data_IF_009437529484
#
_entry.id   IF_009437529484
#
_cell.length_a   1.000
_cell.length_b   1.000
_cell.length_c   1.000
_cell.angle_alpha   90.00
_cell.angle_beta   90.00
_cell.angle_gamma   90.00
#
_symmetry.space_group_name_H-M   'P 1'
#
loop_
_entity.id
_entity.type
_entity.pdbx_description
1 polymer ?
#
# COMPACT_ATOMS: atom_id res chain seq x y z
N UNK A 1 13.37 -7.64 -11.46
CA UNK A 1 11.21 -7.39 -11.23
C UNK A 1 10.57 -8.42 -10.91
N UNK A 2 10.45 -9.70 -11.71
CA UNK A 2 10.60 -11.03 -10.93
C UNK A 2 10.95 -11.58 -9.47
N UNK A 3 12.01 -11.64 -9.62
CA UNK A 3 12.90 -11.69 -8.14
C UNK A 3 11.97 -10.84 -6.94
N UNK A 4 11.88 -9.42 -7.26
CA UNK A 4 11.31 -8.63 -6.28
C UNK A 4 9.87 -9.29 -5.74
N UNK A 5 9.20 -9.66 -7.14
CA UNK A 5 7.95 -10.02 -6.60
C UNK A 5 7.66 -11.50 -5.87
N UNK A 6 8.66 -12.39 -6.16
CA UNK A 6 9.11 -13.86 -5.68
C UNK A 6 9.35 -13.65 -4.09
N UNK A 7 9.82 -12.25 -3.74
CA UNK A 7 10.24 -12.13 -1.99
C UNK A 7 9.44 -11.60 -1.27
N UNK A 8 8.56 -11.06 -2.48
CA UNK A 8 7.51 -9.88 -1.59
C UNK A 8 6.50 -10.93 -1.31
N UNK A 9 6.04 -12.09 -2.44
CA UNK A 9 5.17 -13.23 -2.36
C UNK A 9 5.76 -14.23 -1.01
N UNK A 10 6.56 -14.62 -1.29
CA UNK A 10 7.44 -15.49 -0.36
C UNK A 10 6.87 -15.46 1.23
N UNK A 11 7.18 -14.13 1.58
CA UNK A 11 6.99 -13.33 2.80
C UNK A 11 5.48 -13.03 3.23
N UNK A 12 4.97 -12.81 2.25
CA UNK A 12 3.35 -13.03 2.27
C UNK A 12 2.99 -14.10 2.86
N UNK A 13 3.58 -14.81 1.95
CA UNK A 13 3.15 -16.57 2.35
C UNK A 13 3.17 -16.86 3.28
N UNK A 14 4.57 -16.84 3.56
CA UNK A 14 4.78 -16.92 5.24
C UNK A 14 4.22 -16.53 6.32
N UNK A 15 3.34 -15.42 6.31
CA UNK A 15 3.02 -14.32 6.83
C UNK A 15 1.37 -15.27 6.64
N UNK A 16 0.78 -15.27 6.05
CA UNK A 16 -0.38 -15.92 5.41
C UNK A 16 -0.54 -17.08 6.02
N UNK A 17 0.49 -17.92 6.08
CA UNK A 17 0.44 -19.38 6.55
C UNK A 17 0.37 -19.01 8.15
N UNK A 18 0.92 -18.11 9.03
CA UNK A 18 0.92 -17.75 10.74
C UNK A 18 -0.42 -17.38 10.75
N UNK A 19 -1.09 -16.40 10.21
CA UNK A 19 -2.04 -15.67 10.80
C UNK A 19 -3.39 -15.79 9.98
N UNK A 20 -3.45 -15.91 8.65
CA UNK A 20 -4.67 -16.06 7.59
C UNK A 20 -5.06 -17.12 8.34
N UNK A 21 -6.45 -16.98 8.90
CA UNK A 21 -6.82 -18.65 9.13
C UNK A 21 -7.69 -19.30 8.02
N UNK A 22 -7.27 -20.36 7.65
CA UNK A 22 -7.21 -21.09 6.63
C UNK A 22 -8.90 -21.04 6.42
N UNK A 23 -9.54 -20.20 5.15
CA UNK A 23 -11.36 -20.49 5.40
C UNK A 23 -12.02 -21.68 5.12
N UNK A 24 -12.62 -22.15 6.02
CA UNK A 24 -13.25 -23.31 5.57
C UNK A 24 -14.84 -23.29 5.07
N UNK A 25 -15.11 -23.00 3.92
CA UNK A 25 -16.49 -22.70 3.67
C UNK A 25 -16.78 -21.33 2.65
N UNK A 26 -17.94 -21.52 1.98
CA UNK A 26 -18.61 -20.30 0.98
C UNK A 26 -19.50 -19.38 1.95
N UNK A 27 -18.69 -18.00 1.92
CA UNK A 27 -19.27 -17.38 2.36
C UNK A 27 -18.71 -15.52 1.36
N UNK A 28 -19.30 -14.39 1.11
CA UNK A 28 -19.78 -13.92 -0.30
C UNK A 28 -18.20 -12.59 -0.13
N UNK A 29 -17.58 -12.78 -0.97
CA UNK A 29 -16.93 -11.67 -1.29
C UNK A 29 -16.39 -11.00 0.18
N UNK A 30 -15.26 -12.13 0.73
CA UNK A 30 -14.30 -11.14 1.74
C UNK A 30 -12.85 -11.47 0.91
N UNK A 31 -12.31 -10.18 0.38
CA UNK A 31 -10.92 -9.79 -0.42
C UNK A 31 -10.02 -10.19 1.30
N UNK A 32 -9.03 -11.13 0.85
CA UNK A 32 -8.20 -11.04 1.93
C UNK A 32 -6.47 -9.74 2.19
N UNK A 33 -6.52 -9.60 0.91
CA UNK A 33 -5.63 -8.43 -0.06
C UNK A 33 -5.94 -7.26 -0.32
N UNK A 34 -6.03 -5.92 0.14
CA UNK A 34 -6.10 -4.73 -0.69
C UNK A 34 -4.62 -4.14 -1.35
N UNK A 35 -4.69 -3.97 -2.82
CA UNK A 35 -3.50 -3.59 -3.77
C UNK A 35 -4.01 -1.91 -3.89
N UNK A 36 -3.15 -0.81 -2.91
CA UNK A 36 -3.07 0.38 -2.96
C UNK A 36 -2.14 0.84 -4.16
N UNK A 37 -2.43 1.28 -5.45
CA UNK A 37 -1.12 1.71 -6.13
C UNK A 37 -1.83 2.57 -7.08
N UNK A 38 -0.26 3.73 -8.16
CA UNK A 38 -1.33 4.84 -8.67
C UNK A 38 -0.59 3.80 -10.51
N UNK A 39 -2.08 3.56 -11.11
CA UNK A 39 -2.40 3.38 -12.71
C UNK A 39 -1.71 3.59 -13.20
N UNK A 40 -1.09 4.51 -13.26
CA UNK A 40 -0.16 4.69 -14.47
C UNK A 40 1.12 4.04 -14.24
N UNK A 41 1.44 4.27 -12.79
CA UNK A 41 2.90 3.82 -12.62
C UNK A 41 3.73 2.31 -13.09
N UNK A 42 2.21 1.42 -12.31
CA UNK A 42 2.94 0.21 -12.08
C UNK A 42 1.45 -0.69 -12.91
N UNK A 43 0.72 -0.65 -12.96
CA UNK A 43 -0.84 -0.96 -13.16
C UNK A 43 -0.08 -2.52 -14.61
N UNK A 44 0.58 -2.22 -15.52
CA UNK A 44 1.17 -2.97 -16.21
C UNK A 44 2.18 -3.82 -16.11
N UNK A 45 3.07 -3.77 -15.29
CA UNK A 45 4.52 -4.47 -14.82
C UNK A 45 4.11 -4.54 -13.60
N UNK A 46 4.49 -3.88 -12.20
CA UNK A 46 4.84 -4.62 -10.87
C UNK A 46 3.09 -5.23 -10.43
N UNK A 47 2.32 -4.57 -10.42
CA UNK A 47 1.32 -4.73 -9.54
C UNK A 47 0.87 -5.75 -10.47
N UNK A 48 0.58 -5.65 -11.57
CA UNK A 48 -0.15 -7.17 -12.20
C UNK A 48 0.50 -8.27 -11.87
N UNK A 49 1.94 -8.32 -11.98
CA UNK A 49 2.75 -9.19 -11.67
C UNK A 49 2.47 -10.17 -9.86
N UNK A 50 2.71 -8.75 -8.88
CA UNK A 50 2.20 -9.09 -8.03
C UNK A 50 0.90 -9.55 -7.61
N UNK A 51 -0.40 -8.58 -8.27
CA UNK A 51 -1.43 -9.77 -8.47
C UNK A 51 -1.68 -11.08 -8.85
N UNK A 52 -0.97 -11.81 -9.75
CA UNK A 52 -1.06 -12.36 -10.30
C UNK A 52 -0.55 -13.84 -9.36
N UNK A 53 0.53 -13.42 -8.50
CA UNK A 53 1.26 -14.15 -7.61
C UNK A 53 1.16 -14.09 -6.38
N UNK A 54 -0.23 -13.30 -6.12
CA UNK A 54 -0.77 -13.36 -5.14
C UNK A 54 -2.32 -14.39 -5.53
N UNK A 55 -2.44 -14.27 -6.35
CA UNK A 55 -4.04 -14.93 -6.71
C UNK A 55 -3.45 -16.60 -6.81
N UNK A 56 -2.12 -16.94 -7.60
CA UNK A 56 -1.46 -18.09 -7.82
C UNK A 56 -1.51 -18.87 -6.48
N UNK A 57 -1.32 -17.96 -5.50
CA UNK A 57 -0.67 -18.26 -3.86
C UNK A 57 -2.02 -18.65 -2.97
N UNK A 58 -3.30 -18.32 -3.43
CA UNK A 58 -4.68 -18.83 -3.38
C UNK A 58 -5.28 -17.68 -2.07
N UNK A 59 -4.79 -16.26 -2.58
CA UNK A 59 -5.21 -15.37 -2.08
C UNK A 59 -6.81 -14.39 -3.04
N UNK A 60 -7.72 -14.26 -2.32
CA UNK A 60 -8.45 -13.25 -2.63
C UNK A 60 -8.05 -11.68 -2.46
N UNK A 61 -7.42 -11.10 -3.93
CA UNK A 61 -7.03 -9.81 -4.22
C UNK A 61 -7.82 -8.97 -4.40
N UNK A 62 -8.38 -7.53 -3.66
CA UNK A 62 -8.82 -6.63 -4.25
C UNK A 62 -7.76 -5.78 -4.93
N UNK A 63 -7.66 -5.70 -6.12
CA UNK A 63 -6.72 -4.90 -6.65
C UNK A 63 -7.37 -3.53 -7.14
N UNK A 64 -6.84 -2.63 -6.84
CA UNK A 64 -7.41 -1.03 -6.87
C UNK A 64 -7.23 -0.27 -8.36
N UNK A 65 -8.53 -0.12 -9.05
CA UNK A 65 -8.51 -0.20 -9.56
C UNK A 65 -8.20 1.40 -10.08
N UNK A 66 -7.44 2.48 -9.90
CA UNK A 66 -7.06 3.74 -9.63
C UNK A 66 -7.81 4.52 -11.42
N UNK A 67 -8.35 4.12 -11.85
CA UNK A 67 -9.28 4.44 -13.12
C UNK A 67 -10.60 4.56 -12.98
N UNK A 68 -11.02 5.05 -11.34
CA UNK A 68 -12.11 4.83 -11.14
C UNK A 68 -12.79 5.77 -12.38
N UNK A 69 -14.04 5.27 -13.30
CA UNK A 69 -14.56 6.58 -13.99
C UNK A 69 -14.82 7.64 -13.62
N UNK A 70 -14.57 8.89 -14.21
CA UNK A 70 -14.86 10.09 -13.87
C UNK A 70 -16.62 10.20 -13.03
N UNK A 71 -16.89 10.99 -12.39
CA UNK A 71 -18.17 11.34 -11.56
C UNK A 71 -18.32 10.00 -10.72
N UNK A 72 -17.65 9.41 -10.30
CA UNK A 72 -18.17 8.23 -9.08
C UNK A 72 -17.80 8.76 -7.58
N UNK A 73 -18.49 8.89 -6.94
CA UNK A 73 -17.84 9.22 -5.61
C UNK A 73 -16.76 7.67 -5.10
N UNK A 74 -15.78 8.10 -3.87
CA UNK A 74 -15.11 6.84 -3.64
C UNK A 74 -16.72 6.31 -3.41
N UNK A 75 -16.39 5.00 -4.27
CA UNK A 75 -17.47 3.91 -3.76
C UNK A 75 -17.73 3.71 -1.97
N UNK A 76 -18.55 3.00 -1.83
CA UNK A 76 -18.46 2.96 -0.69
C UNK A 76 -18.37 1.54 -0.59
N UNK A 77 -18.30 0.37 -1.17
CA UNK A 77 -17.67 -0.72 -1.45
C UNK A 77 -15.71 -0.80 -1.72
N UNK A 78 -15.31 0.37 -2.36
CA UNK A 78 -13.94 0.34 -2.01
C UNK A 78 -13.73 0.74 -0.63
N UNK A 79 -14.11 1.55 0.36
CA UNK A 79 -13.70 1.58 1.74
C UNK A 79 -14.30 0.60 2.44
N UNK A 80 -15.40 -0.10 1.82
CA UNK A 80 -15.57 -1.35 2.76
C UNK A 80 -14.36 -2.61 2.27
N UNK A 81 -13.75 -2.37 1.03
CA UNK A 81 -12.96 -3.49 0.63
C UNK A 81 -11.76 -2.76 1.72
N UNK A 82 -11.06 -1.55 1.45
CA UNK A 82 -10.11 -1.47 2.80
C UNK A 82 -10.63 -2.15 4.02
N UNK A 83 -11.21 -1.74 4.69
CA UNK A 83 -11.65 -1.53 6.29
C UNK A 83 -11.51 -2.94 6.31
N UNK A 84 -12.47 -4.14 5.33
CA UNK A 84 -12.52 -5.35 5.54
C UNK A 84 -11.13 -6.45 5.23
N UNK A 85 -10.57 -6.08 4.41
CA UNK A 85 -9.45 -6.99 4.03
C UNK A 85 -8.16 -6.68 5.16
N UNK A 86 -7.62 -7.72 5.46
CA UNK A 86 -6.77 -8.10 6.64
C UNK A 86 -5.39 -7.55 6.43
N UNK A 87 -5.27 -7.80 4.75
CA UNK A 87 -3.76 -7.30 4.49
C UNK A 87 -4.11 -5.96 3.47
N UNK A 88 -2.94 -4.72 3.94
CA UNK A 88 -2.98 -3.84 2.70
C UNK A 88 -1.65 -3.74 2.28
N UNK A 89 -1.43 -3.46 0.68
CA UNK A 89 0.05 -3.01 0.47
C UNK A 89 -0.41 -2.11 -0.52
N UNK A 90 0.44 -0.89 0.18
CA UNK A 90 0.20 0.26 -0.35
C UNK A 90 1.83 0.11 -1.28
N UNK A 91 1.17 0.20 -3.05
CA UNK A 91 2.66 0.79 -3.59
C UNK A 91 3.02 1.99 -4.35
N UNK A 92 3.41 2.82 -3.00
CA UNK A 92 3.89 3.71 -3.36
C UNK A 92 4.95 4.38 -4.09
N UNK A 93 4.26 5.22 -5.92
CA UNK A 93 5.17 5.59 -6.79
C UNK A 93 5.08 6.98 -6.85
N UNK A 94 6.07 7.23 -7.97
CA UNK A 94 6.45 8.29 -8.14
C UNK A 94 5.00 9.69 -8.73
N UNK A 95 4.17 9.28 -9.27
CA UNK A 95 2.39 9.75 -9.13
C UNK A 95 1.85 9.77 -7.99
N UNK A 96 1.93 8.62 -7.12
CA UNK A 96 0.78 8.02 -6.14
C UNK A 96 0.22 9.37 -5.48
N UNK A 97 1.17 10.19 -4.45
CA UNK A 97 0.56 11.50 -4.44
C UNK A 97 -0.22 12.70 -4.79
N UNK A 98 0.26 12.38 -6.64
CA UNK A 98 -0.77 13.12 -7.23
C UNK A 98 -2.33 12.84 -7.27
N UNK A 99 -2.38 11.62 -6.72
CA UNK A 99 -3.85 10.69 -7.35
C UNK A 99 -4.38 11.04 -5.79
N UNK A 100 -5.70 11.71 -5.88
CA UNK A 100 -6.60 12.49 -4.53
C UNK A 100 -7.55 11.18 -3.80
N UNK A 101 -7.68 10.61 -4.84
CA UNK A 101 -8.19 8.57 -4.19
C UNK A 101 -7.15 7.38 -3.58
N UNK A 102 -5.42 7.80 -4.41
CA UNK A 102 -4.97 6.82 -3.48
C UNK A 102 -4.54 7.71 -1.82
N UNK A 103 -4.44 9.29 -1.89
CA UNK A 103 -4.07 9.76 -0.99
C UNK A 103 -5.23 9.26 0.33
N UNK A 104 -6.50 9.16 -0.06
CA UNK A 104 -7.13 9.19 0.88
C UNK A 104 -7.36 7.69 1.02
N UNK A 105 -7.18 6.47 0.26
CA UNK A 105 -7.20 4.90 0.57
C UNK A 105 -6.11 4.66 1.57
N UNK A 106 -4.79 5.31 1.25
CA UNK A 106 -3.68 5.02 2.03
C UNK A 106 -4.32 6.02 3.57
N UNK A 107 -4.82 6.65 3.62
CA UNK A 107 -5.10 7.94 4.88
C UNK A 107 -5.76 6.35 5.51
N UNK A 108 -7.58 5.87 4.79
CA UNK A 108 -8.07 5.12 5.15
C UNK A 108 -7.46 3.59 6.00
N UNK A 109 -6.01 2.56 4.85
CA UNK A 109 -5.56 2.05 5.45
C UNK A 109 -5.10 2.14 6.34
N UNK A 110 -4.18 3.52 6.44
CA UNK A 110 -3.60 3.63 8.24
C UNK A 110 -4.33 3.96 9.16
N UNK A 111 -5.47 4.64 8.84
CA UNK A 111 -6.38 4.26 10.35
C UNK A 111 -6.47 3.26 10.65
N UNK A 112 -7.08 2.28 10.09
CA UNK A 112 -7.24 1.02 9.68
C UNK A 112 -6.41 -0.03 10.34
N UNK A 113 -5.05 0.20 10.25
CA UNK A 113 -3.51 -0.16 10.91
C UNK A 113 -3.75 0.24 12.37
N UNK A 114 -3.92 1.46 12.73
CA UNK A 114 -3.53 1.79 14.07
C UNK A 114 -5.23 1.28 14.35
N UNK A 115 -6.12 1.72 14.56
CA UNK A 115 -7.39 1.37 15.14
C UNK A 115 -7.70 -0.46 14.95
N UNK A 116 -7.75 -1.08 14.03
CA UNK A 116 -7.85 -2.64 13.83
C UNK A 116 -6.95 -3.40 13.26
N UNK A 117 -5.46 -2.98 13.68
CA UNK A 117 -4.45 -4.02 13.92
C UNK A 117 -4.22 -4.14 12.34
N UNK A 118 -5.06 -3.88 11.30
CA UNK A 118 -4.33 -4.46 9.58
C UNK A 118 -3.24 -3.86 9.24
N UNK A 119 -3.00 -5.74 9.09
CA UNK A 119 -1.20 -5.47 8.38
C UNK A 119 -0.90 -5.12 6.84
N UNK A 120 -0.51 -3.92 7.42
CA UNK A 120 0.55 -3.32 6.26
C UNK A 120 1.70 -3.30 5.82
N UNK A 121 1.81 -3.96 4.41
CA UNK A 121 3.36 -3.69 3.98
C UNK A 121 3.73 -2.81 2.25
N UNK A 122 3.90 -2.27 2.79
CA UNK A 122 4.60 -0.91 1.87
C UNK A 122 5.48 -1.17 1.06
N UNK A 123 5.02 -0.98 -0.22
CA UNK A 123 6.26 -0.94 -1.19
C UNK A 123 6.43 0.50 -2.05
N UNK A 124 7.58 0.59 -1.49
CA UNK A 124 8.14 1.93 -2.16
C UNK A 124 8.89 1.81 -3.76
N UNK A 125 7.88 2.09 -4.86
CA UNK A 125 8.45 1.77 -5.95
C UNK A 125 9.24 3.02 -6.67
N UNK A 126 10.13 2.64 -6.77
CA UNK A 126 10.98 3.58 -7.77
C UNK A 126 10.67 5.09 -7.52
N UNK A 127 11.41 5.19 -5.32
CA UNK A 127 10.96 6.21 -5.02
C UNK A 127 11.89 6.31 -3.78
N UNK A 128 12.28 7.47 -3.36
CA UNK A 128 13.27 7.09 -2.24
C UNK A 128 12.08 7.51 -0.92
N UNK A 129 12.36 6.45 0.02
CA UNK A 129 11.60 6.25 0.79
C UNK A 129 12.05 7.51 1.96
N UNK A 130 13.37 8.87 1.99
CA UNK A 130 12.67 9.52 2.53
C UNK A 130 12.05 10.62 2.10
N UNK A 131 11.69 11.08 0.87
CA UNK A 131 11.29 11.74 0.18
C UNK A 131 9.82 11.53 0.45
N UNK A 132 9.40 10.00 0.72
CA UNK A 132 7.81 9.66 1.10
C UNK A 132 7.59 10.43 2.86
N UNK A 133 8.94 9.77 3.25
CA UNK A 133 8.72 10.18 4.64
C UNK A 133 8.42 11.87 5.13
N UNK A 134 9.40 12.58 4.06
CA UNK A 134 9.80 14.26 4.69
C UNK A 134 8.70 14.78 3.84
N UNK A 135 8.16 13.95 2.36
CA UNK A 135 7.26 14.84 1.57
C UNK A 135 8.27 15.63 0.56
N UNK A 136 9.20 14.78 0.36
CA UNK A 136 10.00 15.82 -0.59
C UNK A 136 10.26 16.11 -1.97
N UNK A 137 10.84 16.46 -2.80
CA UNK A 137 10.85 16.40 -3.77
C UNK A 137 9.24 16.64 -4.58
N UNK A 138 9.10 14.92 -5.12
CA UNK A 138 7.82 15.20 -5.88
C UNK A 138 6.89 15.30 -5.24
N UNK A 139 6.68 14.15 -4.13
CA UNK A 139 5.30 14.17 -2.67
C UNK A 139 5.03 15.64 -2.18
N UNK A 140 6.25 16.42 -1.74
CA UNK A 140 5.98 17.76 -1.50
C UNK A 140 5.44 18.64 -2.43
N UNK A 141 5.94 18.36 -3.37
CA UNK A 141 4.91 19.05 -5.40
C UNK A 141 3.56 18.74 -4.83
N UNK A 142 3.22 17.41 -4.57
CA UNK A 142 1.97 17.27 -5.43
C UNK A 142 0.65 17.75 -4.35
N UNK A 143 1.36 17.49 -3.31
CA UNK A 143 0.98 18.06 -1.34
C UNK A 143 0.38 20.07 -1.44
N UNK A 144 1.44 20.29 -2.21
CA UNK A 144 1.18 21.51 -2.37
C UNK A 144 0.22 21.72 -3.20
N UNK A 145 -0.14 21.53 -4.59
CA UNK A 145 -0.75 21.49 -5.90
C UNK A 145 -2.12 21.04 -4.76
N UNK A 146 -2.29 19.96 -4.30
CA UNK A 146 -3.77 19.55 -3.35
C UNK A 146 -3.88 20.68 -2.33
N UNK A 147 -2.88 21.20 -1.54
CA UNK A 147 -3.20 22.31 -0.62
C UNK A 147 -3.60 23.80 -1.60
N UNK A 148 -4.09 24.05 -2.73
CA UNK A 148 -4.92 25.24 -3.44
C UNK A 148 -6.72 23.95 -3.55
N UNK A 149 -6.67 23.33 -3.56
CA UNK A 149 -7.69 22.49 -4.10
C UNK A 149 -8.65 22.05 -3.01
N UNK A 150 -8.10 21.33 -1.64
CA UNK A 150 -8.43 20.33 -1.16
C UNK A 150 -8.47 21.16 0.46
N UNK A 151 -9.15 20.47 1.17
CA UNK A 151 -9.00 21.26 2.48
C UNK A 151 -7.66 21.10 3.16
N UNK A 152 -7.52 22.02 3.86
CA UNK A 152 -6.31 21.89 4.67
C UNK A 152 -6.40 20.33 6.26
N UNK A 153 -7.07 20.31 6.51
CA UNK A 153 -7.78 18.96 7.30
C UNK A 153 -7.21 17.69 6.24
N UNK A 154 -7.95 17.36 4.88
CA UNK A 154 -7.33 16.44 4.30
C UNK A 154 -5.63 16.03 3.85
N UNK A 155 -5.28 17.13 3.77
CA UNK A 155 -4.01 17.48 3.22
C UNK A 155 -3.17 16.93 4.42
N UNK A 156 -3.37 17.28 5.53
CA UNK A 156 -2.50 17.37 7.24
C UNK A 156 -2.68 15.38 7.08
N UNK A 157 -3.82 15.01 6.98
CA UNK A 157 -4.11 13.46 7.21
C UNK A 157 -3.24 13.01 6.37
N UNK A 158 -3.24 13.32 4.69
CA UNK A 158 -2.55 12.80 3.78
C UNK A 158 -0.92 12.50 4.23
N UNK A 159 -0.22 13.69 4.73
CA UNK A 159 0.59 14.20 5.17
C UNK A 159 1.48 13.39 6.40
N UNK A 160 0.18 12.87 7.23
CA UNK A 160 0.72 11.59 8.33
C UNK A 160 0.24 10.83 7.82
N UNK A 161 -0.43 10.23 6.70
CA UNK A 161 -0.46 9.10 6.00
C UNK A 161 1.01 8.71 5.52
N UNK A 162 1.46 9.30 4.45
CA UNK A 162 2.16 9.27 3.73
C UNK A 162 3.90 9.13 4.68
N UNK A 163 3.96 9.71 6.16
CA UNK A 163 4.86 9.68 7.04
C UNK A 163 4.94 8.49 7.89
N UNK A 164 3.75 8.20 8.06
CA UNK A 164 3.44 6.52 8.77
C UNK A 164 3.75 5.49 7.64
N UNK A 165 3.33 5.86 6.78
CA UNK A 165 3.62 4.41 5.92
C UNK A 165 5.06 4.14 5.71
N UNK A 166 5.49 5.10 5.66
CA UNK A 166 7.39 5.32 5.13
C UNK A 166 7.78 5.04 6.88
N UNK A 167 7.34 5.28 7.96
CA UNK A 167 7.69 4.66 9.14
C UNK A 167 7.92 3.25 8.91
N UNK A 168 6.61 2.19 8.70
CA UNK A 168 6.50 1.02 8.35
C UNK A 168 8.03 0.17 7.75
N UNK A 169 8.46 -0.86 7.90
CA UNK A 169 8.88 -1.87 7.41
C UNK A 169 8.69 -2.31 6.25
N UNK A 170 9.36 -2.02 5.03
CA UNK A 170 8.50 -2.71 3.55
C UNK A 170 9.64 -1.96 2.86
N UNK A 171 9.71 -2.30 1.72
CA UNK A 171 10.25 -2.70 0.51
C UNK A 171 10.89 -1.49 -0.81
N UNK A 172 11.74 -1.60 -1.19
CA UNK A 172 12.43 -0.65 -1.99
C UNK A 172 12.22 -0.52 -3.35
N UNK A 173 11.87 -0.50 -4.88
CA UNK A 173 12.38 -0.99 -5.88
C UNK A 173 13.65 -0.05 -6.75
N UNK A 174 14.05 0.69 -6.10
CA UNK A 174 15.55 1.33 -6.83
C UNK A 174 16.45 0.43 -6.31
N UNK A 175 16.48 -0.60 -5.34
CA UNK A 175 17.60 -1.08 -4.76
C UNK A 175 17.82 -2.82 -5.68
N UNK A 176 16.81 -3.17 -6.48
CA UNK A 176 16.70 -4.53 -6.56
C UNK A 176 17.16 -5.25 -7.76
N UNK A 177 18.76 -5.49 -7.57
CA UNK A 177 18.48 -6.71 -8.45
C UNK A 177 18.44 -8.10 -7.39
N UNK A 178 18.99 -7.82 -6.37
CA UNK A 178 19.16 -8.86 -5.08
C UNK A 178 18.47 -8.92 -3.84
N UNK A 179 17.74 -7.37 -3.35
CA UNK A 179 17.08 -7.46 -2.29
C UNK A 179 17.31 -7.62 -0.79
N UNK A 180 16.92 -5.99 -0.34
CA UNK A 180 17.25 -5.78 1.13
C UNK A 180 15.85 -5.33 1.67
N UNK A 181 15.00 -5.70 2.77
CA UNK A 181 14.70 -5.07 3.86
C UNK A 181 14.90 -3.82 4.00
N UNK A 182 13.90 -2.63 3.81
CA UNK A 182 14.01 -1.27 4.36
C UNK A 182 14.18 -1.88 5.71
N UNK A 183 15.17 -1.42 6.21
CA UNK A 183 14.87 -0.83 7.83
C UNK A 183 15.18 0.72 7.77
N UNK A 184 13.79 1.37 8.61
CA UNK A 184 13.71 2.57 9.10
C UNK A 184 15.37 2.42 10.32
N UNK A 185 16.26 3.73 9.66
CA UNK A 185 16.90 3.30 10.96
C UNK A 185 17.24 3.95 12.41
N UNK A 186 15.89 4.73 12.40
CA UNK A 186 15.23 5.46 13.58
C UNK A 186 14.29 4.65 14.25
N UNK A 187 14.04 3.17 13.87
CA UNK A 187 13.16 2.67 14.70
C UNK A 187 14.01 1.81 15.35
N UNK A 188 13.34 1.39 16.51
CA UNK A 188 14.05 0.64 17.75
C UNK A 188 14.21 -0.60 16.83
N UNK A 189 15.46 -1.88 16.87
CA UNK A 189 15.55 -3.07 16.46
C UNK A 189 14.47 -3.62 17.55
N UNK A 190 13.52 -4.67 17.22
CA UNK A 190 12.53 -5.34 17.64
C UNK A 190 13.84 -6.32 18.50
N UNK A 191 14.50 -6.23 19.55
CA UNK A 191 14.89 -7.10 20.02
C UNK A 191 13.54 -8.03 20.79
N UNK A 192 14.15 -9.86 20.61
CA UNK A 192 13.54 -10.65 21.14
C UNK A 192 13.61 -11.08 22.54
N UNK A 193 12.63 -11.29 22.78
CA UNK A 193 12.43 -11.79 24.30
C UNK A 193 10.71 -12.95 24.31
#
# INVERSE_FOLDING_TARGET
MYAFANVLLALLLIYACKIVPKKTGAVPQNYDVFLSFRGEDTRTGFTDFLYISLVDAGFHVFRDNDALPVGKEIGSELLQAIRNCQIAIPIISERYAQSKPCLHELNEIMDCHTKHRKSVFPVFYKVDVVDVLEQRGIFGKALREHRRHCSSRDVQNWELALTSVAGIRGWTSQAIANGYVYQNPNLPALGGK
#
